data_IF_417580848020
#
_entry.id   IF_417580848020
#
_cell.length_a   1.000
_cell.length_b   1.000
_cell.length_c   1.000
_cell.angle_alpha   90.00
_cell.angle_beta   90.00
_cell.angle_gamma   90.00
#
_symmetry.space_group_name_H-M   'P 1'
#
loop_
_entity.id
_entity.type
_entity.pdbx_description
1 polymer ?
#
# COMPACT_ATOMS: atom_id res chain seq x y z
N UNK A 1 -0.35 3.99 23.89
CA UNK A 1 -1.83 4.19 22.82
C UNK A 1 -1.18 4.19 21.82
N UNK A 2 -0.66 3.38 20.78
CA UNK A 2 0.01 3.55 19.43
C UNK A 2 -0.96 4.36 18.42
N UNK A 3 -0.69 5.82 18.19
CA UNK A 3 -1.20 6.67 17.26
C UNK A 3 -1.42 5.53 16.22
N UNK A 4 -2.53 5.06 15.91
CA UNK A 4 -2.99 4.44 14.53
C UNK A 4 -2.72 5.53 13.59
N UNK A 5 -1.76 4.98 13.01
CA UNK A 5 -1.36 6.35 11.59
C UNK A 5 -2.74 6.31 10.89
N UNK A 6 -3.58 7.53 10.65
CA UNK A 6 -4.35 7.45 9.92
C UNK A 6 -4.13 7.24 7.89
N UNK A 7 -4.74 5.78 7.79
CA UNK A 7 -4.48 5.88 6.52
C UNK A 7 -5.88 6.60 5.63
N UNK A 8 -5.29 7.43 4.49
CA UNK A 8 -6.04 8.22 4.23
C UNK A 8 -6.47 7.89 2.57
N UNK A 9 -7.90 7.36 2.70
CA UNK A 9 -8.68 7.12 1.12
C UNK A 9 -8.62 8.29 0.12
N UNK A 10 -8.21 7.89 -0.76
CA UNK A 10 -7.72 8.60 -2.14
C UNK A 10 -8.51 8.18 -3.17
N UNK A 11 -8.82 8.86 -4.15
CA UNK A 11 -9.32 8.77 -5.58
C UNK A 11 -8.07 8.10 -6.06
N UNK A 12 -8.59 6.91 -7.39
CA UNK A 12 -7.32 6.76 -8.40
C UNK A 12 -6.56 8.21 -9.19
N UNK A 13 -7.74 9.15 -9.29
CA UNK A 13 -6.96 10.36 -9.90
C UNK A 13 -5.79 11.15 -8.91
N UNK A 14 -6.37 11.03 -7.37
CA UNK A 14 -5.76 11.59 -6.52
C UNK A 14 -4.10 10.56 -6.21
N UNK A 15 -4.25 9.38 -6.42
CA UNK A 15 -2.88 8.40 -6.30
C UNK A 15 -2.10 8.76 -7.51
N UNK A 16 -2.75 9.11 -8.78
CA UNK A 16 -2.08 9.46 -10.24
C UNK A 16 -1.17 10.90 -9.69
N UNK A 17 -1.72 11.53 -9.43
CA UNK A 17 -0.63 12.58 -9.13
C UNK A 17 -0.31 12.77 -7.77
N UNK A 18 -0.48 12.14 -6.95
CA UNK A 18 0.46 11.94 -5.90
C UNK A 18 1.70 11.39 -6.39
N UNK A 19 1.80 10.29 -6.93
CA UNK A 19 2.61 9.45 -8.07
C UNK A 19 3.40 10.65 -8.70
N UNK A 20 2.61 11.70 -9.54
CA UNK A 20 3.13 12.27 -10.98
C UNK A 20 3.99 13.21 -9.67
N UNK A 21 4.08 13.78 -8.51
CA UNK A 21 4.62 14.45 -7.68
C UNK A 21 5.65 13.53 -6.97
N UNK A 22 6.21 12.23 -6.85
CA UNK A 22 6.69 12.00 -6.36
C UNK A 22 7.83 11.79 -7.55
N UNK A 23 7.42 11.29 -8.48
CA UNK A 23 8.11 11.11 -9.84
C UNK A 23 8.96 12.30 -9.96
N UNK A 24 8.89 13.18 -9.81
CA UNK A 24 9.00 14.93 -9.85
C UNK A 24 9.74 14.92 -8.93
N UNK A 25 10.04 14.60 -7.65
CA UNK A 25 11.01 15.06 -6.83
C UNK A 25 10.13 15.80 -5.77
N UNK A 26 8.77 15.91 -5.69
CA UNK A 26 8.22 17.71 -5.29
C UNK A 26 7.46 16.66 -3.72
N UNK A 27 7.33 17.49 -2.84
CA UNK A 27 6.98 17.77 -1.93
C UNK A 27 5.49 16.69 -2.17
N UNK A 28 5.30 15.26 -1.14
CA UNK A 28 4.65 14.41 -0.84
C UNK A 28 4.00 13.87 0.37
N UNK A 29 2.74 14.59 1.29
CA UNK A 29 2.66 14.20 2.19
C UNK A 29 3.34 12.51 2.77
N UNK A 30 4.01 12.64 4.03
CA UNK A 30 4.36 11.34 4.50
C UNK A 30 3.39 10.83 4.86
N UNK A 31 2.19 9.76 4.41
CA UNK A 31 1.22 9.26 4.69
C UNK A 31 1.07 7.90 4.23
N UNK A 32 -0.13 6.59 4.76
CA UNK A 32 -0.35 5.66 4.07
C UNK A 32 -1.83 6.37 3.36
N UNK A 33 -1.88 5.92 2.31
CA UNK A 33 -2.94 6.32 1.44
C UNK A 33 -3.59 4.72 1.37
N UNK A 34 -5.03 4.53 0.16
CA UNK A 34 -5.83 3.39 0.09
C UNK A 34 -6.57 4.09 -1.12
N UNK A 35 -6.77 3.54 -2.24
CA UNK A 35 -7.56 4.15 -3.16
C UNK A 35 -8.29 2.49 -4.11
N UNK A 36 -9.68 2.44 -4.34
CA UNK A 36 -10.30 1.36 -5.65
C UNK A 36 -9.95 1.16 -6.62
N UNK A 37 -9.40 0.37 -7.90
CA UNK A 37 -9.58 0.32 -8.84
C UNK A 37 -9.54 -1.11 -9.30
N UNK A 38 -10.34 -1.25 -10.47
CA UNK A 38 -10.71 -2.13 -11.21
C UNK A 38 -10.80 -3.30 -10.43
N UNK A 39 -11.61 -3.58 -9.12
CA UNK A 39 -12.07 -4.52 -8.21
C UNK A 39 -11.16 -5.04 -7.10
N UNK A 40 -9.53 -4.01 -7.16
CA UNK A 40 -8.79 -3.86 -6.49
C UNK A 40 -8.53 -2.99 -5.19
N UNK A 41 -8.38 -3.04 -4.27
CA UNK A 41 -7.61 -2.06 -3.56
C UNK A 41 -6.37 -2.28 -3.21
N UNK A 42 -5.93 -1.05 -3.67
CA UNK A 42 -4.39 -0.32 -3.42
C UNK A 42 -4.07 0.75 -2.59
N UNK A 43 -2.90 0.19 -1.65
CA UNK A 43 -1.93 0.43 -0.60
C UNK A 43 -1.30 1.64 -1.37
N UNK A 44 -0.74 2.43 -0.23
CA UNK A 44 0.46 3.54 -1.10
C UNK A 44 0.96 3.67 0.66
N UNK A 45 2.51 3.41 0.81
CA UNK A 45 2.98 3.90 1.83
C UNK A 45 4.51 4.83 1.39
N UNK A 46 3.88 6.18 2.00
CA UNK A 46 5.43 7.01 1.73
C UNK A 46 6.26 7.84 3.60
N UNK A 47 5.60 6.48 4.17
CA UNK A 47 5.64 7.35 5.67
C UNK A 47 7.46 7.43 5.77
N UNK A 48 8.00 6.57 5.45
CA UNK A 48 9.10 6.78 5.85
C UNK A 48 10.56 7.42 4.79
N UNK A 49 9.61 8.05 3.64
CA UNK A 49 10.35 8.85 2.72
C UNK A 49 10.76 7.68 1.65
N UNK A 50 10.60 6.45 1.66
CA UNK A 50 10.41 5.69 0.25
C UNK A 50 8.78 5.47 -0.02
N UNK A 51 8.65 5.09 -1.61
CA UNK A 51 6.96 5.18 -2.11
C UNK A 51 6.75 3.59 -2.31
N UNK A 52 6.49 2.75 -1.60
CA UNK A 52 5.82 1.56 -1.60
C UNK A 52 4.37 1.19 -2.12
N UNK A 53 4.22 0.56 -2.81
CA UNK A 53 2.38 0.31 -3.47
C UNK A 53 2.32 -1.09 -3.99
N UNK A 54 1.38 -1.89 -3.09
CA UNK A 54 1.03 -3.45 -3.45
C UNK A 54 -0.56 -3.33 -3.87
N UNK A 55 -0.74 -3.94 -4.36
CA UNK A 55 -2.24 -4.41 -4.67
C UNK A 55 -3.25 -5.17 -3.75
N UNK A 56 -4.57 -5.10 -3.21
CA UNK A 56 -5.27 -6.05 -2.71
C UNK A 56 -6.28 -6.41 -2.61
N UNK A 57 -6.90 -7.97 -2.55
CA UNK A 57 -8.59 -8.36 -3.08
C UNK A 57 -9.24 -7.57 -1.45
N UNK A 58 -9.06 -7.68 -0.82
CA UNK A 58 -9.66 -7.13 0.15
C UNK A 58 -9.15 -5.50 1.15
N UNK A 59 -10.12 -5.14 1.65
CA UNK A 59 -9.95 -3.77 2.57
C UNK A 59 -8.99 -4.23 3.89
N UNK A 60 -9.67 -5.23 4.67
CA UNK A 60 -8.92 -4.99 5.72
C UNK A 60 -7.24 -5.53 5.54
N UNK A 61 -6.82 -6.35 4.69
CA UNK A 61 -5.48 -6.58 4.42
C UNK A 61 -5.05 -5.07 3.90
N UNK A 62 -5.44 -4.51 2.94
CA UNK A 62 -4.80 -3.60 2.84
C UNK A 62 -4.72 -2.00 3.72
N UNK A 63 -5.36 -2.20 4.55
CA UNK A 63 -5.29 -1.06 6.06
C UNK A 63 -4.75 -1.52 7.00
N UNK A 64 -4.48 -3.07 6.75
CA UNK A 64 -3.16 -3.82 7.59
C UNK A 64 -1.95 -3.39 7.89
N UNK A 65 -1.94 -3.87 6.01
CA UNK A 65 -0.41 -3.24 5.15
C UNK A 65 -0.11 -2.01 4.95
N UNK A 66 -1.05 -1.08 5.22
CA UNK A 66 -0.75 0.35 5.55
C UNK A 66 -0.07 0.86 6.99
N UNK A 67 -1.10 -0.03 8.23
CA UNK A 67 -0.74 -0.11 9.56
C UNK A 67 0.70 -0.59 9.74
N UNK A 68 1.47 -1.47 9.38
CA UNK A 68 2.32 -2.56 9.51
C UNK A 68 2.18 -2.91 10.86
N UNK A 69 0.77 -3.94 10.73
CA UNK A 69 0.35 -4.65 11.73
C UNK A 69 0.36 -6.03 11.05
N UNK A 70 1.39 -6.43 10.19
CA UNK A 70 1.68 -7.91 10.12
C UNK A 70 2.82 -8.42 11.26
N UNK A 71 2.18 -9.97 11.53
CA UNK A 71 2.95 -10.12 12.29
C UNK A 71 3.51 -11.40 10.53
N UNK A 72 4.98 -10.86 10.71
CA UNK A 72 6.03 -11.10 9.71
C UNK A 72 5.59 -12.89 9.17
N UNK A 73 5.48 -13.48 10.02
CA UNK A 73 4.73 -15.09 10.03
C UNK A 73 3.39 -15.53 9.54
N UNK A 74 2.60 -14.56 9.31
CA UNK A 74 1.19 -14.45 8.39
C UNK A 74 1.47 -13.74 7.04
N UNK A 75 2.50 -12.74 6.53
CA UNK A 75 2.47 -12.28 5.46
C UNK A 75 3.27 -13.38 4.41
N UNK A 76 3.95 -14.52 5.28
CA UNK A 76 4.42 -15.30 4.23
C UNK A 76 3.20 -16.15 3.90
N UNK A 77 2.20 -16.53 5.20
CA UNK A 77 1.08 -17.45 5.09
C UNK A 77 0.34 -16.89 3.50
N UNK A 78 0.11 -15.79 4.09
CA UNK A 78 -0.74 -15.41 3.09
C UNK A 78 -0.10 -15.19 1.20
N UNK A 79 1.03 -14.47 1.11
CA UNK A 79 1.62 -14.58 0.20
C UNK A 79 1.51 -16.40 -0.73
N UNK A 80 1.75 -17.51 0.53
CA UNK A 80 1.29 -18.70 -0.50
C UNK A 80 -0.22 -18.64 -0.48
N UNK A 81 -0.69 -18.19 -0.29
CA UNK A 81 -2.62 -18.64 0.23
C UNK A 81 -2.85 -18.28 -1.46
N UNK A 82 -2.32 -16.57 -1.73
CA UNK A 82 -3.10 -16.02 -2.74
C UNK A 82 -2.21 -15.94 -4.00
N UNK A 83 -1.51 -17.14 -3.93
CA UNK A 83 -0.37 -17.40 -4.89
C UNK A 83 0.45 -15.87 -5.53
N UNK A 84 0.73 -15.00 -5.31
CA UNK A 84 1.44 -14.00 -5.76
C UNK A 84 2.77 -15.13 -6.38
N UNK A 85 2.38 -14.71 -7.66
CA UNK A 85 3.33 -15.44 -8.56
C UNK A 85 4.88 -15.01 -8.32
N UNK A 86 5.79 -15.61 -7.63
CA UNK A 86 7.54 -15.82 -8.08
C UNK A 86 7.33 -15.08 -9.13
N UNK A 87 7.54 -13.91 -9.75
CA UNK A 87 8.57 -13.78 -11.29
C UNK A 87 10.11 -13.56 -10.44
N UNK A 88 10.43 -14.51 -9.78
CA UNK A 88 11.97 -15.14 -10.12
C UNK A 88 12.34 -15.08 -11.37
N UNK A 89 12.65 -14.09 -12.17
CA UNK A 89 13.12 -14.60 -13.56
C UNK A 89 14.38 -14.65 -12.95
N UNK A 90 15.20 -16.30 -12.67
CA UNK A 90 16.26 -17.27 -12.83
C UNK A 90 16.27 -18.30 -12.72
#
# INVERSE_FOLDING_TARGET
MADMMDVMRISHHKAQKLMQRWCQRRFVPRQCFYYRYQGMFVGIDNTEGECFVEEFKDLRTCLDWCHGTFEISEFEKYKRQYKFGDHSIA
#
